data_IF_357001471832
#
_entry.id   IF_357001471832
#
_cell.length_a   1.000
_cell.length_b   1.000
_cell.length_c   1.000
_cell.angle_alpha   90.00
_cell.angle_beta   90.00
_cell.angle_gamma   90.00
#
_symmetry.space_group_name_H-M   'P 1'
#
loop_
_entity.id
_entity.type
_entity.pdbx_description
1 polymer ?
#
# COMPACT_ATOMS: atom_id res chain seq x y z
N UNK A 1 13.74 9.34 -5.38
CA UNK A 1 14.09 8.66 -6.13
C UNK A 1 13.98 9.05 -7.87
N UNK A 2 14.38 9.29 -8.58
CA UNK A 2 14.31 9.88 -10.44
C UNK A 2 13.44 9.48 -10.88
N UNK A 3 12.73 10.36 -11.65
CA UNK A 3 11.01 9.67 -12.34
C UNK A 3 11.65 8.42 -13.29
N UNK A 4 10.76 7.26 -13.07
CA UNK A 4 10.80 5.91 -13.78
C UNK A 4 10.75 6.11 -15.19
N UNK A 5 11.66 5.06 -16.03
CA UNK A 5 11.66 4.89 -17.24
C UNK A 5 10.23 4.59 -17.93
N UNK A 6 9.96 3.82 -17.53
CA UNK A 6 9.16 2.69 -17.62
C UNK A 6 7.72 2.40 -16.92
N UNK A 7 6.44 2.26 -16.89
CA UNK A 7 5.17 1.79 -15.91
C UNK A 7 4.45 1.18 -16.76
N UNK A 8 4.23 0.10 -16.22
CA UNK A 8 3.46 -1.02 -16.53
C UNK A 8 2.27 -1.05 -15.53
N UNK A 9 1.01 -0.42 -16.06
CA UNK A 9 -0.62 -0.34 -15.64
C UNK A 9 -1.43 -1.20 -15.74
N UNK A 10 -1.85 -1.70 -14.84
CA UNK A 10 -2.78 -2.82 -14.59
C UNK A 10 -3.89 -2.51 -13.90
N UNK A 11 -5.01 -2.19 -14.73
CA UNK A 11 -6.23 -1.52 -14.46
C UNK A 11 -7.25 -2.26 -13.77
N UNK A 12 -8.18 -1.72 -12.74
CA UNK A 12 -9.17 -2.40 -12.18
C UNK A 12 -9.05 -3.80 -12.21
N UNK A 13 -8.17 -4.54 -11.49
CA UNK A 13 -8.02 -5.62 -10.62
C UNK A 13 -8.69 -5.89 -9.83
N UNK A 14 -9.72 -6.63 -10.09
CA UNK A 14 -10.75 -7.02 -8.80
C UNK A 14 -10.29 -8.44 -7.63
N UNK A 15 -10.02 -7.94 -5.96
CA UNK A 15 -9.32 -8.80 -5.73
C UNK A 15 -10.60 -9.36 -4.38
N UNK A 16 -10.91 -10.53 -4.69
CA UNK A 16 -11.92 -11.32 -3.69
C UNK A 16 -10.92 -11.74 -2.34
N UNK A 17 -11.61 -11.32 -1.29
CA UNK A 17 -11.24 -12.10 0.03
C UNK A 17 -9.62 -11.86 0.57
N UNK A 18 -9.14 -10.37 -0.04
CA UNK A 18 -7.94 -10.09 0.66
C UNK A 18 -7.71 -9.64 2.15
N UNK A 19 -6.88 -9.65 2.89
CA UNK A 19 -6.80 -9.69 4.10
C UNK A 19 -7.05 -8.27 4.93
N UNK A 20 -8.10 -7.75 5.41
CA UNK A 20 -8.54 -6.31 6.01
C UNK A 20 -7.79 -5.94 7.77
N UNK A 21 -7.16 -7.18 7.77
CA UNK A 21 -6.37 -6.89 9.16
C UNK A 21 -4.72 -6.58 8.92
N UNK A 22 -4.47 -5.32 8.68
CA UNK A 22 -3.32 -4.52 8.30
C UNK A 22 -1.81 -4.83 9.21
N UNK A 23 -2.00 -4.39 10.31
CA UNK A 23 -1.03 -5.16 11.34
C UNK A 23 -1.72 -5.31 12.92
N UNK A 24 -1.10 -5.32 13.72
CA UNK A 24 -1.97 -5.27 15.48
C UNK A 24 -2.76 -4.44 15.70
N UNK A 25 -2.04 -2.96 15.18
CA UNK A 25 -3.62 -1.75 15.59
C UNK A 25 -4.09 -1.39 14.60
N UNK A 26 -4.15 -1.76 13.25
CA UNK A 26 -4.67 -1.10 12.13
C UNK A 26 -5.64 -2.38 11.52
N UNK A 27 -6.62 -1.77 11.02
CA UNK A 27 -7.72 -2.24 10.59
C UNK A 27 -8.22 -1.74 8.63
N UNK A 28 -8.61 -2.67 7.60
CA UNK A 28 -9.43 -1.67 6.94
C UNK A 28 -8.53 -2.62 5.84
N UNK A 29 -8.04 -1.30 4.68
CA UNK A 29 -6.96 -1.31 3.62
C UNK A 29 -5.51 -2.36 3.76
N UNK A 30 -5.26 -3.43 3.14
CA UNK A 30 -4.40 -4.34 3.44
C UNK A 30 -2.96 -3.30 3.30
N UNK A 31 -1.40 -3.85 4.24
CA UNK A 31 -0.76 -3.11 3.87
C UNK A 31 -0.40 -3.20 3.04
N UNK A 32 0.88 -1.89 2.72
CA UNK A 32 1.46 -1.47 1.21
C UNK A 32 2.67 -2.86 1.13
N UNK A 33 3.02 -3.71 2.33
CA UNK A 33 4.48 -4.58 1.84
C UNK A 33 3.82 -5.54 1.44
N UNK A 34 2.32 -6.12 1.88
CA UNK A 34 1.42 -7.09 0.94
C UNK A 34 1.47 -6.76 -0.37
N UNK A 35 1.58 -5.76 -0.94
CA UNK A 35 1.93 -5.05 -2.23
C UNK A 35 3.09 -5.26 -2.89
N UNK A 36 3.96 -4.45 -2.24
CA UNK A 36 5.60 -4.68 -2.47
C UNK A 36 6.23 -6.31 -2.92
N UNK A 37 5.81 -7.17 -1.76
CA UNK A 37 5.41 -8.46 -1.87
C UNK A 37 5.23 -9.85 -3.03
N UNK A 38 3.42 -8.94 -3.45
CA UNK A 38 2.96 -9.52 -4.45
C UNK A 38 4.12 -9.27 -5.90
N UNK A 39 4.44 -8.02 -5.88
CA UNK A 39 5.60 -7.71 -6.83
C UNK A 39 6.87 -8.18 -7.21
N UNK A 40 7.45 -8.34 -6.37
CA UNK A 40 8.55 -9.21 -6.09
C UNK A 40 8.15 -10.93 -6.42
N UNK A 41 6.81 -11.19 -5.66
CA UNK A 41 6.89 -12.43 -6.23
C UNK A 41 6.28 -12.57 -7.64
N UNK A 42 5.39 -11.75 -8.40
CA UNK A 42 5.28 -11.67 -9.86
C UNK A 42 7.12 -11.54 -10.23
N UNK A 43 7.86 -10.55 -10.07
CA UNK A 43 9.33 -10.78 -10.36
C UNK A 43 9.61 -12.06 -10.71
N UNK A 44 9.46 -13.29 -9.61
CA UNK A 44 10.00 -14.08 -9.60
C UNK A 44 9.06 -15.28 -10.27
N UNK A 45 7.72 -14.96 -10.95
CA UNK A 45 7.05 -15.49 -11.96
C UNK A 45 7.78 -15.41 -13.12
N UNK A 46 7.63 -14.10 -13.58
CA UNK A 46 8.22 -13.73 -15.17
C UNK A 46 9.52 -13.98 -14.90
N UNK A 47 11.10 -14.73 -14.51
CA UNK A 47 11.84 -14.80 -14.45
C UNK A 47 11.68 -16.13 -15.04
N UNK A 48 10.54 -17.40 -14.25
CA UNK A 48 10.35 -17.94 -14.42
C UNK A 48 9.82 -18.50 -16.03
N UNK A 49 9.22 -17.41 -16.47
CA UNK A 49 8.80 -17.67 -17.05
C UNK A 49 9.47 -17.39 -18.49
N UNK A 50 10.77 -16.89 -18.38
CA UNK A 50 11.40 -16.59 -19.34
C UNK A 50 11.46 -14.81 -19.57
N UNK A 51 11.12 -13.96 -19.04
CA UNK A 51 11.19 -12.65 -19.03
C UNK A 51 12.22 -12.27 -17.93
N UNK A 52 13.14 -11.55 -18.82
CA UNK A 52 13.90 -10.86 -17.90
C UNK A 52 13.48 -9.45 -17.66
N UNK A 53 13.28 -9.24 -16.26
CA UNK A 53 12.44 -8.04 -16.07
C UNK A 53 12.71 -7.76 -14.31
N UNK A 54 12.45 -6.36 -13.94
CA UNK A 54 12.34 -6.56 -12.40
C UNK A 54 11.18 -5.21 -12.12
N UNK A 55 11.18 -4.97 -11.04
CA UNK A 55 9.55 -4.34 -10.61
C UNK A 55 10.50 -3.81 -9.17
N UNK A 56 11.05 -2.65 -9.22
CA UNK A 56 11.48 -1.84 -8.32
C UNK A 56 10.44 -1.28 -7.27
N UNK A 57 9.66 -0.46 -7.66
CA UNK A 57 8.34 0.23 -7.28
C UNK A 57 6.96 -0.81 -7.69
N UNK A 58 6.28 0.19 -7.07
CA UNK A 58 4.67 -0.10 -7.01
C UNK A 58 3.98 0.78 -6.37
N UNK A 59 2.95 1.33 -7.26
CA UNK A 59 1.76 2.43 -7.04
C UNK A 59 0.54 1.60 -6.53
N UNK A 60 -0.44 1.77 -6.10
CA UNK A 60 -1.94 1.09 -6.00
C UNK A 60 -3.16 2.69 -5.87
N UNK A 61 -3.85 2.17 -6.78
CA UNK A 61 -4.90 3.03 -6.33
C UNK A 61 -6.32 2.12 -6.58
N UNK A 62 -6.54 2.47 -5.23
CA UNK A 62 -8.35 2.09 -4.81
C UNK A 62 -9.03 2.42 -5.34
N UNK A 63 -10.15 2.02 -6.16
CA UNK A 63 -11.12 2.42 -6.92
C UNK A 63 -12.75 1.99 -6.19
N UNK A 64 -12.60 0.73 -5.59
CA UNK A 64 -13.67 0.48 -4.78
C UNK A 64 -12.93 -0.30 -3.43
N UNK A 65 -13.60 -0.45 -2.01
CA UNK A 65 -13.32 -1.14 -1.20
C UNK A 65 -14.42 -1.90 -0.67
N UNK A 66 -14.64 -2.67 -0.53
CA UNK A 66 -15.94 -3.52 0.81
C UNK A 66 -15.10 -4.52 2.09
N UNK A 67 -15.25 -4.04 2.75
CA UNK A 67 -14.90 -4.72 4.04
C UNK A 67 -16.08 -5.37 4.39
N UNK A 68 -16.22 -6.75 4.74
CA UNK A 68 -16.50 -8.11 5.48
C UNK A 68 -17.04 -7.79 7.40
N UNK A 69 -17.93 -6.65 6.91
CA UNK A 69 -18.09 -6.66 8.35
C UNK A 69 -19.75 -6.07 8.67
N UNK A 70 -19.74 -6.39 10.34
CA UNK A 70 -20.82 -5.89 10.46
C UNK A 70 -21.61 -4.71 10.66
N UNK A 71 -23.15 -4.33 9.97
CA UNK A 71 -23.16 -3.15 10.14
C UNK A 71 -24.28 -2.48 11.10
N UNK A 72 -23.88 -1.16 11.38
CA UNK A 72 -24.26 -0.74 12.64
C UNK A 72 -23.63 -0.87 13.70
N UNK A 73 -23.75 0.10 14.85
CA UNK A 73 -23.07 0.34 15.92
C UNK A 73 -22.00 1.30 15.77
N UNK A 74 -21.12 1.82 16.96
CA UNK A 74 -19.78 2.43 16.56
C UNK A 74 -18.82 1.79 16.31
N UNK A 75 -18.41 0.41 17.06
CA UNK A 75 -17.53 -0.49 16.40
C UNK A 75 -18.24 -1.38 15.72
N UNK A 76 -16.69 -2.41 14.92
CA UNK A 76 -17.74 -3.46 13.87
C UNK A 76 -17.18 -4.32 14.24
N UNK A 77 -17.53 -5.45 14.03
CA UNK A 77 -16.90 -6.96 14.08
C UNK A 77 -16.78 -7.27 12.79
N UNK A 78 -15.99 -8.69 12.50
CA UNK A 78 -15.66 -9.10 10.91
C UNK A 78 -16.86 -10.34 10.57
N UNK A 79 -16.78 -10.57 9.76
CA UNK A 79 -17.73 -11.60 9.05
C UNK A 79 -16.88 -12.80 8.48
N UNK A 80 -16.70 -13.98 10.04
CA UNK A 80 -15.78 -15.05 9.99
C UNK A 80 -16.59 -16.23 8.48
N UNK A 81 -15.34 -16.92 8.03
CA UNK A 81 -16.45 -18.53 7.86
C UNK A 81 -16.19 -19.62 9.11
N UNK A 82 -16.97 -20.57 8.46
CA UNK A 82 -16.88 -21.72 9.43
C UNK A 82 -15.56 -22.53 9.13
N UNK A 83 -15.00 -22.92 9.56
CA UNK A 83 -13.62 -23.96 9.41
C UNK A 83 -14.31 -25.35 9.65
N UNK A 84 -13.56 -26.21 9.24
CA UNK A 84 -14.20 -27.46 9.18
C UNK A 84 -14.01 -28.22 10.76
N UNK A 85 -14.57 -28.92 11.10
CA UNK A 85 -14.69 -29.34 12.63
C UNK A 85 -13.33 -30.07 13.01
N UNK A 86 -12.90 -29.83 14.07
CA UNK A 86 -11.42 -30.98 14.63
C UNK A 86 -12.06 -32.44 14.34
N UNK A 87 -10.59 -33.10 14.70
CA UNK A 87 -11.01 -34.82 14.95
C UNK A 87 -11.79 -35.56 15.20
N UNK A 88 -12.68 -34.64 16.64
CA UNK A 88 -13.57 -35.28 17.86
C UNK A 88 -15.05 -34.72 16.91
N UNK A 89 -14.85 -34.67 15.88
CA UNK A 89 -16.11 -33.99 15.43
C UNK A 89 -16.82 -32.54 15.89
N UNK A 90 -16.21 -32.07 16.75
CA UNK A 90 -16.11 -30.61 17.22
C UNK A 90 -15.97 -29.34 16.81
N UNK A 91 -16.78 -28.64 17.01
CA UNK A 91 -16.71 -26.94 16.79
C UNK A 91 -14.52 -26.68 16.79
N UNK A 92 -14.03 -26.70 15.57
CA UNK A 92 -12.76 -25.83 15.91
C UNK A 92 -12.34 -24.25 16.55
N UNK A 93 -11.48 -23.75 17.22
CA UNK A 93 -11.43 -22.68 17.97
C UNK A 93 -11.71 -21.59 16.83
N UNK A 94 -12.34 -20.62 17.06
CA UNK A 94 -12.40 -19.59 16.00
C UNK A 94 -11.39 -18.57 16.07
N UNK A 95 -10.78 -18.84 15.23
CA UNK A 95 -10.00 -17.51 14.69
C UNK A 95 -10.23 -16.56 13.78
N UNK A 96 -10.01 -14.99 14.49
CA UNK A 96 -10.90 -14.14 13.63
C UNK A 96 -9.68 -13.52 12.15
N UNK A 97 -10.17 -13.83 11.12
CA UNK A 97 -9.57 -13.27 9.88
C UNK A 97 -10.87 -12.28 9.49
N UNK A 98 -10.44 -11.16 9.26
CA UNK A 98 -10.96 -10.04 8.40
C UNK A 98 -10.41 -10.07 6.93
N UNK A 99 -11.75 -9.51 5.91
CA UNK A 99 -11.34 -10.17 4.63
C UNK A 99 -12.08 -8.62 4.05
N UNK A 100 -11.31 -7.88 3.21
CA UNK A 100 -12.36 -6.81 2.18
C UNK A 100 -12.47 -7.04 0.92
N UNK A 101 -13.23 -7.18 -0.10
CA UNK A 101 -13.14 -7.10 -1.72
C UNK A 101 -12.20 -6.22 -2.15
N UNK A 102 -11.83 -5.88 -3.00
CA UNK A 102 -10.82 -4.65 -3.68
C UNK A 102 -11.25 -4.53 -5.12
N UNK A 103 -11.50 -3.10 -6.07
CA UNK A 103 -11.08 -3.36 -7.17
C UNK A 103 -9.57 -1.98 -7.31
N UNK A 104 -8.47 -2.63 -7.18
CA UNK A 104 -7.30 -1.76 -7.75
C UNK A 104 -6.63 -1.59 -8.83
N UNK A 105 -6.12 -0.69 -9.08
CA UNK A 105 -5.14 0.06 -10.24
C UNK A 105 -3.76 -0.50 -9.69
N UNK A 106 -2.69 -1.47 -10.28
CA UNK A 106 -1.32 -1.26 -9.96
C UNK A 106 -0.36 -0.48 -10.99
N UNK A 107 0.41 -0.15 -10.90
CA UNK A 107 1.13 0.98 -11.32
C UNK A 107 2.65 0.30 -10.98
N UNK A 108 3.30 -0.37 -11.90
CA UNK A 108 4.83 -1.18 -11.86
C UNK A 108 5.73 -0.28 -12.40
N UNK A 109 6.90 0.15 -11.83
CA UNK A 109 7.64 0.51 -12.62
C UNK A 109 8.42 -0.46 -12.87
N UNK A 110 8.88 -0.92 -14.04
CA UNK A 110 9.57 -1.87 -14.94
C UNK A 110 10.90 -1.37 -15.34
N UNK A 111 12.17 -2.37 -15.05
CA UNK A 111 13.16 -2.29 -15.23
C UNK A 111 13.25 -3.54 -16.29
N UNK A 112 13.54 -3.26 -17.60
CA UNK A 112 13.99 -5.08 -18.35
C UNK A 112 15.10 -5.44 -18.26
N UNK A 113 16.41 -4.83 -17.61
CA UNK A 113 17.45 -5.15 -17.83
C UNK A 113 18.49 -5.34 -19.05
N UNK A 114 18.08 -4.66 -20.00
CA UNK A 114 18.56 -4.36 -21.27
C UNK A 114 17.74 -4.83 -22.11
N UNK A 115 16.58 -5.61 -22.04
CA UNK A 115 15.70 -5.71 -23.11
C UNK A 115 15.01 -4.65 -23.78
N UNK A 116 14.63 -4.51 -25.32
CA UNK A 116 14.48 -3.36 -25.26
C UNK A 116 12.75 -4.32 -26.23
N UNK A 117 11.45 -3.54 -25.61
CA UNK A 117 10.11 -3.52 -26.39
C UNK A 117 10.50 -2.89 -27.48
N UNK A 118 10.52 -3.66 -28.82
CA UNK A 118 10.96 -2.81 -30.05
C UNK A 118 9.88 -2.26 -30.69
N UNK A 119 8.56 -2.60 -30.16
CA UNK A 119 7.59 -2.31 -30.98
C UNK A 119 6.22 -1.75 -30.03
N UNK A 120 4.92 -1.52 -30.21
CA UNK A 120 4.09 -1.33 -29.36
C UNK A 120 3.17 -2.54 -29.43
N UNK A 121 3.18 -3.71 -30.66
CA UNK A 121 2.61 -4.74 -30.49
C UNK A 121 3.27 -5.58 -29.51
N UNK A 122 4.90 -5.18 -29.30
CA UNK A 122 5.56 -6.28 -28.44
C UNK A 122 5.26 -5.70 -26.83
N UNK A 123 5.20 -4.25 -26.63
CA UNK A 123 4.82 -3.85 -25.24
C UNK A 123 3.64 -4.55 -24.80
N UNK A 124 2.36 -4.31 -26.00
CA UNK A 124 0.94 -4.81 -25.81
C UNK A 124 1.18 -6.46 -25.03
N UNK A 125 1.58 -7.13 -25.58
CA UNK A 125 2.58 -8.71 -25.59
C UNK A 125 2.64 -8.68 -23.94
N UNK A 126 4.20 -8.03 -23.49
CA UNK A 126 4.40 -8.03 -22.59
C UNK A 126 3.36 -7.82 -21.65
N UNK A 127 2.48 -6.36 -21.54
CA UNK A 127 1.72 -6.42 -20.58
C UNK A 127 1.08 -7.62 -20.14
N UNK A 128 0.05 -8.04 -21.59
CA UNK A 128 -0.67 -8.96 -21.21
C UNK A 128 0.07 -9.98 -20.71
N UNK A 129 0.89 -10.67 -21.17
CA UNK A 129 1.78 -12.07 -20.34
C UNK A 129 2.04 -11.67 -18.83
N UNK A 130 2.08 -10.24 -18.19
CA UNK A 130 2.40 -10.23 -16.85
C UNK A 130 1.15 -9.59 -16.21
N UNK A 131 0.28 -9.39 -16.96
CA UNK A 131 -1.72 -9.37 -16.24
C UNK A 131 -2.01 -10.46 -16.22
N UNK A 132 -1.53 -11.55 -17.15
CA UNK A 132 -2.15 -13.05 -17.15
C UNK A 132 -1.25 -14.03 -15.82
N UNK A 133 0.04 -13.79 -15.59
CA UNK A 133 1.02 -13.61 -14.56
C UNK A 133 0.05 -13.44 -12.94
N UNK A 134 -0.14 -12.46 -13.22
CA UNK A 134 -0.61 -11.60 -11.50
C UNK A 134 -2.32 -12.51 -11.66
N UNK A 135 -3.37 -12.55 -12.54
CA UNK A 135 -4.15 -13.50 -12.33
C UNK A 135 -3.81 -14.60 -11.82
N UNK A 136 -2.60 -15.50 -11.78
CA UNK A 136 -2.38 -16.62 -11.11
C UNK A 136 -1.83 -16.44 -9.79
N UNK A 137 -1.52 -15.12 -9.20
CA UNK A 137 -1.12 -14.76 -8.12
C UNK A 137 -1.90 -14.20 -7.27
N UNK A 138 -1.96 -14.71 -5.51
CA UNK A 138 -2.78 -13.51 -4.66
C UNK A 138 -2.47 -12.55 -4.52
N UNK A 139 -3.26 -11.42 -4.16
CA UNK A 139 -2.84 -10.00 -3.67
C UNK A 139 -3.48 -9.59 -2.45
N UNK A 140 -2.74 -9.88 -1.74
CA UNK A 140 -3.15 -9.32 -0.36
C UNK A 140 -3.84 -10.57 0.32
N UNK A 141 -3.21 -11.48 0.08
CA UNK A 141 -3.74 -12.76 0.35
C UNK A 141 -5.27 -13.27 -0.35
N UNK A 142 -5.77 -11.91 -0.97
CA UNK A 142 -6.97 -12.51 -1.99
C UNK A 142 -6.62 -13.04 -3.50
N UNK A 143 -8.18 -13.50 -3.85
CA UNK A 143 -7.86 -13.83 -5.29
C UNK A 143 -8.00 -13.02 -6.67
N UNK A 144 -7.17 -12.81 -7.24
CA UNK A 144 -7.90 -12.15 -8.24
C UNK A 144 -8.68 -12.63 -9.38
N UNK A 145 -10.32 -12.00 -9.59
CA UNK A 145 -11.32 -12.08 -10.40
C UNK A 145 -10.77 -11.74 -11.73
N UNK A 146 -11.54 -12.55 -12.83
CA UNK A 146 -11.63 -12.16 -14.14
C UNK A 146 -12.99 -11.06 -14.32
N UNK A 147 -12.98 -10.44 -14.93
CA UNK A 147 -13.69 -9.54 -15.63
C UNK A 147 -15.05 -10.09 -15.95
N UNK A 148 -15.89 -9.68 -15.12
CA UNK A 148 -17.50 -10.55 -15.20
C UNK A 148 -18.30 -10.37 -16.92
N UNK A 149 -18.87 -11.40 -17.00
CA UNK A 149 -19.47 -11.08 -18.35
C UNK A 149 -20.22 -10.13 -18.34
N UNK A 150 -19.73 -9.24 -19.64
CA UNK A 150 -20.90 -8.24 -19.82
C UNK A 150 -20.38 -6.69 -19.15
N UNK A 151 -18.82 -6.64 -18.79
CA UNK A 151 -18.48 -5.70 -17.70
C UNK A 151 -17.15 -5.12 -18.74
N UNK A 152 -16.87 -4.15 -18.88
CA UNK A 152 -15.96 -3.31 -19.89
C UNK A 152 -14.84 -3.87 -19.17
N UNK A 153 -13.76 -4.77 -20.34
CA UNK A 153 -12.36 -5.48 -19.94
C UNK A 153 -11.47 -4.24 -20.19
N UNK A 154 -10.63 -4.35 -18.96
CA UNK A 154 -9.35 -3.36 -18.59
C UNK A 154 -8.57 -3.77 -19.32
N UNK A 155 -7.87 -3.53 -20.03
CA UNK A 155 -6.26 -4.13 -20.64
C UNK A 155 -4.97 -3.11 -19.97
N UNK A 156 -4.11 -4.05 -19.85
CA UNK A 156 -3.04 -3.52 -19.54
C UNK A 156 -2.40 -2.77 -20.34
N UNK A 157 -1.35 -2.08 -19.81
CA UNK A 157 -0.12 -0.90 -21.05
C UNK A 157 0.83 -0.58 -20.45
N UNK A 158 2.16 0.16 -21.34
CA UNK A 158 3.45 0.63 -20.52
C UNK A 158 3.24 2.19 -20.88
N UNK A 159 3.84 2.96 -20.42
CA UNK A 159 3.90 4.14 -20.07
C UNK A 159 5.05 4.33 -20.44
N UNK A 160 6.05 4.91 -21.47
CA UNK A 160 7.91 5.05 -21.39
C UNK A 160 7.53 6.28 -21.31
N UNK A 161 8.18 6.64 -19.77
CA UNK A 161 7.76 8.33 -19.62
C UNK A 161 9.26 9.10 -19.96
N UNK A 162 8.67 10.06 -20.98
CA UNK A 162 8.95 10.98 -21.69
C UNK A 162 10.31 12.01 -20.69
N UNK A 163 11.77 12.13 -20.97
CA UNK A 163 12.27 12.86 -20.64
C UNK A 163 12.27 14.54 -20.70
N UNK A 164 11.45 15.04 -21.66
CA UNK A 164 11.02 16.28 -21.61
C UNK A 164 9.07 16.22 -20.89
N UNK A 165 10.20 17.46 -19.85
CA UNK A 165 8.87 17.47 -18.59
C UNK A 165 7.15 18.53 -19.53
N UNK A 166 7.22 18.75 -20.49
CA UNK A 166 6.27 18.83 -20.98
C UNK A 166 5.22 17.86 -21.17
N UNK A 167 6.03 16.75 -21.72
CA UNK A 167 5.28 15.58 -22.62
C UNK A 167 4.81 14.73 -21.51
N UNK A 168 5.87 14.66 -20.13
CA UNK A 168 5.73 13.64 -19.17
C UNK A 168 4.42 14.68 -18.50
N UNK A 169 4.32 15.50 -18.23
CA UNK A 169 2.94 15.88 -17.70
C UNK A 169 1.95 15.51 -18.33
N UNK A 170 1.46 15.50 -19.73
CA UNK A 170 0.73 15.24 -20.51
C UNK A 170 0.45 13.71 -19.85
N UNK A 171 1.70 12.88 -20.13
CA UNK A 171 0.99 12.03 -20.19
C UNK A 171 0.45 11.42 -18.64
N UNK A 172 0.94 12.22 -17.41
CA UNK A 172 1.15 11.95 -15.66
C UNK A 172 -0.83 12.36 -16.18
N UNK A 173 -1.11 13.55 -16.58
CA UNK A 173 -2.42 14.07 -16.75
C UNK A 173 -3.20 12.81 -17.59
N UNK A 174 -3.16 12.29 -18.26
CA UNK A 174 -3.33 11.27 -18.87
C UNK A 174 -3.97 9.85 -17.90
N UNK A 175 -2.81 9.45 -17.62
CA UNK A 175 -3.21 8.59 -16.34
C UNK A 175 -3.87 8.87 -15.69
N UNK A 176 -3.74 9.97 -14.98
CA UNK A 176 -4.72 10.48 -13.65
C UNK A 176 -6.40 10.36 -13.81
N UNK A 177 -6.53 10.55 -14.75
CA UNK A 177 -7.91 10.75 -15.92
C UNK A 177 -8.41 9.19 -15.86
N UNK A 178 -7.65 8.15 -16.13
CA UNK A 178 -7.59 6.81 -16.65
C UNK A 178 -8.21 6.17 -15.20
N UNK A 179 -6.93 6.54 -13.93
CA UNK A 179 -7.12 6.04 -12.67
C UNK A 179 -8.72 6.90 -12.10
N UNK A 180 -9.28 7.61 -12.57
CA UNK A 180 -10.71 8.02 -12.20
C UNK A 180 -11.67 7.20 -12.59
N UNK A 181 -12.10 6.90 -11.27
CA UNK A 181 -12.53 7.39 -9.77
C UNK A 181 -11.31 6.57 -9.28
N UNK A 182 -10.85 7.17 -8.18
CA UNK A 182 -9.86 6.13 -7.27
C UNK A 182 -9.13 6.94 -6.39
N UNK A 183 -8.02 6.55 -5.42
CA UNK A 183 -7.67 7.22 -3.92
C UNK A 183 -6.14 6.07 -4.32
N UNK A 184 -5.21 7.18 -4.55
CA UNK A 184 -3.87 6.29 -3.87
C UNK A 184 -3.41 7.01 -2.20
N UNK A 185 -2.76 5.80 -1.70
CA UNK A 185 -2.08 5.77 -0.44
C UNK A 185 -1.15 6.37 -0.94
N UNK A 186 0.00 7.47 0.08
CA UNK A 186 0.79 7.89 0.34
C UNK A 186 1.48 8.00 1.45
N UNK A 187 3.00 7.92 1.85
CA UNK A 187 3.17 8.04 3.06
C UNK A 187 3.67 9.84 3.48
N UNK A 188 3.04 9.74 4.99
CA UNK A 188 3.28 11.42 5.70
C UNK A 188 3.92 11.09 6.96
N UNK A 189 5.13 10.56 6.56
CA UNK A 189 5.84 10.71 8.28
C UNK A 189 5.98 12.21 8.68
N UNK A 190 6.02 12.80 7.68
CA UNK A 190 6.90 13.94 7.54
C UNK A 190 5.39 14.65 8.66
N UNK A 191 4.42 14.68 8.07
CA UNK A 191 3.20 14.92 9.17
C UNK A 191 3.32 14.75 10.71
N UNK A 192 3.87 13.24 10.41
CA UNK A 192 3.57 12.48 11.80
C UNK A 192 4.62 13.40 12.68
N UNK A 193 6.00 13.61 12.41
CA UNK A 193 6.93 14.36 12.82
C UNK A 193 6.60 16.01 13.10
N UNK A 194 5.97 16.50 12.12
CA UNK A 194 5.44 17.97 12.52
C UNK A 194 4.40 17.96 14.10
N UNK A 195 3.63 17.12 13.69
CA UNK A 195 2.20 17.28 14.40
C UNK A 195 2.87 16.53 16.49
N UNK A 196 4.26 15.96 16.20
CA UNK A 196 5.08 15.39 17.15
C UNK A 196 5.49 16.78 18.19
N UNK A 197 6.16 17.86 16.96
CA UNK A 197 6.64 18.79 17.90
C UNK A 197 5.96 20.19 18.40
N UNK A 198 4.91 19.80 17.64
CA UNK A 198 3.73 21.16 17.88
C UNK A 198 2.96 20.36 19.28
N UNK A 199 3.13 19.01 19.28
CA UNK A 199 2.61 18.13 20.71
C UNK A 199 3.41 18.49 21.86
N UNK A 200 4.73 18.43 21.77
CA UNK A 200 5.83 18.30 22.50
C UNK A 200 6.04 20.26 23.19
N UNK A 201 5.35 20.78 21.98
CA UNK A 201 5.60 22.22 22.84
C UNK A 201 4.39 22.92 24.00
N UNK A 202 3.35 21.76 24.02
CA UNK A 202 2.45 21.49 25.20
C UNK A 202 3.00 20.71 26.27
N UNK A 203 3.30 19.26 26.12
CA UNK A 203 3.39 18.50 26.73
C UNK A 203 4.85 18.15 26.22
N UNK A 204 6.15 18.07 26.93
CA UNK A 204 7.66 17.72 26.39
C UNK A 204 7.67 16.70 26.47
N UNK A 205 6.73 15.58 27.01
CA UNK A 205 7.38 13.99 27.18
C UNK A 205 5.97 13.30 26.07
N UNK A 206 5.52 14.02 25.59
CA UNK A 206 4.69 13.52 24.68
C UNK A 206 5.57 12.72 23.34
N UNK A 207 5.36 11.16 23.10
CA UNK A 207 5.88 10.94 22.16
C UNK A 207 5.24 10.08 20.70
N UNK A 208 5.84 10.06 19.48
CA UNK A 208 5.54 9.48 18.63
C UNK A 208 4.23 8.53 18.52
N UNK A 209 3.69 8.12 19.51
CA UNK A 209 2.69 6.92 19.82
C UNK A 209 1.61 7.65 19.66
N UNK A 210 1.56 8.93 20.89
CA UNK A 210 0.93 9.76 21.56
C UNK A 210 0.25 10.90 19.86
N UNK A 211 1.04 11.24 19.34
CA UNK A 211 0.93 11.90 17.97
C UNK A 211 0.33 11.29 16.77
N UNK A 212 0.77 9.71 16.92
CA UNK A 212 0.11 9.29 15.42
C UNK A 212 -1.47 8.69 16.37
N UNK A 213 -1.39 8.35 17.89
CA UNK A 213 -2.77 8.46 18.31
C UNK A 213 -3.68 9.85 17.81
N UNK A 214 -3.43 10.78 18.09
CA UNK A 214 -4.32 12.04 17.84
C UNK A 214 -4.17 12.13 16.48
N UNK A 215 -3.81 11.94 15.91
CA UNK A 215 -3.87 11.65 14.21
C UNK A 215 -4.90 11.54 13.49
N UNK A 216 -4.84 10.33 14.68
CA UNK A 216 -5.97 8.71 14.42
C UNK A 216 -7.34 9.14 14.58
N UNK A 217 -7.64 9.87 15.04
CA UNK A 217 -8.95 10.19 16.09
C UNK A 217 -9.77 11.56 15.42
N UNK A 218 -11.03 11.67 16.14
CA UNK A 218 -11.90 12.93 15.87
C UNK A 218 -11.30 14.04 17.19
N UNK A 219 -10.34 14.61 17.24
CA UNK A 219 -10.64 15.68 18.58
C UNK A 219 -11.62 16.62 18.18
N UNK A 220 -12.42 17.00 19.48
CA UNK A 220 -13.49 17.75 19.75
C UNK A 220 -12.67 19.28 20.32
N UNK A 221 -13.04 20.30 20.18
CA UNK A 221 -12.63 21.15 21.12
C UNK A 221 -13.30 22.20 21.38
N UNK A 222 -13.15 22.83 22.49
CA UNK A 222 -14.75 23.84 22.63
C UNK A 222 -13.76 25.56 22.72
N UNK A 223 -14.53 26.34 21.91
CA UNK A 223 -13.98 27.57 21.62
C UNK A 223 -15.29 28.81 22.56
N UNK A 224 -14.98 29.21 23.16
CA UNK A 224 -15.86 30.23 23.65
C UNK A 224 -16.04 31.12 22.90
N UNK A 225 -17.62 31.79 22.75
CA UNK A 225 -17.83 32.71 21.36
C UNK A 225 -18.95 33.56 22.00
N UNK A 226 -18.14 34.77 22.85
CA UNK A 226 -19.08 35.52 23.38
C UNK A 226 -20.18 34.89 24.90
N UNK A 227 -21.07 34.53 24.63
CA UNK A 227 -21.84 34.14 25.73
C UNK A 227 -22.22 32.26 25.47
N UNK A 228 -21.59 31.91 24.70
CA UNK A 228 -21.83 30.54 24.06
C UNK A 228 -20.50 29.75 24.08
N UNK A 229 -20.58 28.64 24.26
CA UNK A 229 -19.67 27.51 23.91
C UNK A 229 -19.67 26.41 22.65
N UNK A 230 -19.05 27.07 21.80
CA UNK A 230 -19.11 25.88 20.23
C UNK A 230 -17.94 25.00 20.01
N UNK A 231 -18.22 24.07 19.80
CA UNK A 231 -17.62 23.00 19.53
C UNK A 231 -17.13 22.47 18.50
N UNK A 232 -15.73 22.10 18.14
CA UNK A 232 -15.25 22.39 16.67
C UNK A 232 -14.72 21.09 16.97
N UNK A 233 -14.50 20.30 15.32
CA UNK A 233 -13.71 19.30 15.35
C UNK A 233 -12.15 20.04 15.10
N UNK A 234 -11.06 19.73 15.62
CA UNK A 234 -9.84 19.80 15.26
C UNK A 234 -9.10 19.17 13.91
N UNK A 235 -8.60 19.19 13.07
CA UNK A 235 -8.40 18.99 11.62
C UNK A 235 -6.98 20.32 11.65
N UNK A 236 -5.79 19.76 12.33
CA UNK A 236 -4.82 20.24 11.64
C UNK A 236 -4.14 20.33 10.11
N UNK A 237 -4.22 18.91 10.11
CA UNK A 237 -4.13 18.46 8.64
C UNK A 237 -5.50 18.18 7.60
N UNK A 238 -5.26 18.86 6.69
CA UNK A 238 -6.18 18.74 5.35
C UNK A 238 -6.42 17.29 4.88
N UNK A 239 -7.02 16.86 4.82
CA UNK A 239 -7.54 15.54 3.57
C UNK A 239 -7.63 14.36 4.86
N UNK A 240 -7.59 13.23 4.12
CA UNK A 240 -7.77 11.78 5.08
C UNK A 240 -6.67 11.37 5.13
N UNK A 241 -6.14 11.19 6.18
CA UNK A 241 -5.02 10.73 7.02
C UNK A 241 -5.54 9.26 8.12
N UNK A 242 -4.64 8.58 7.57
CA UNK A 242 -5.26 7.16 8.34
C UNK A 242 -3.55 6.77 8.61
N UNK A 243 -3.62 5.60 9.78
CA UNK A 243 -2.58 5.29 10.25
C UNK A 243 -2.46 3.65 9.78
N UNK A 244 -1.14 3.36 8.86
CA UNK A 244 -1.04 2.67 7.95
C UNK A 244 0.68 1.71 8.83
N UNK A 245 0.82 0.45 8.86
CA UNK A 245 1.99 -0.45 9.21
C UNK A 245 2.98 0.21 7.47
N UNK A 246 4.17 0.53 7.58
CA UNK A 246 5.08 0.68 6.73
C UNK A 246 6.10 -0.34 6.90
N UNK A 247 6.14 -1.46 7.60
CA UNK A 247 7.42 -2.43 7.45
C UNK A 247 7.18 -3.13 8.96
N UNK A 248 8.34 -3.28 9.47
CA UNK A 248 8.90 -4.12 10.31
C UNK A 248 10.22 -4.06 11.54
N UNK A 249 10.54 -3.78 12.48
CA UNK A 249 11.13 -3.41 13.27
C UNK A 249 12.22 -4.43 14.14
N UNK A 250 13.19 -4.88 13.74
CA UNK A 250 13.67 -6.33 14.65
C UNK A 250 13.89 -6.06 15.89
N UNK A 251 13.01 -7.22 16.63
CA UNK A 251 13.68 -8.00 17.94
C UNK A 251 14.51 -8.44 18.96
N UNK A 252 15.19 -9.46 17.59
CA UNK A 252 16.27 -9.73 17.79
C UNK A 252 16.96 -9.58 16.42
N UNK A 253 18.59 -10.27 17.27
CA UNK A 253 19.59 -10.62 16.55
C UNK A 253 19.22 -11.29 15.00
N UNK A 254 19.73 -10.82 14.22
CA UNK A 254 19.91 -11.79 12.69
C UNK A 254 20.43 -13.04 13.60
N UNK A 255 19.42 -14.25 13.29
CA UNK A 255 20.09 -15.30 13.30
C UNK A 255 20.51 -16.20 12.00
N UNK A 256 21.68 -16.87 11.65
CA UNK A 256 22.21 -17.83 11.05
C UNK A 256 20.64 -18.82 10.57
N UNK A 257 21.21 -19.27 8.91
CA UNK A 257 20.10 -20.18 8.10
C UNK A 257 20.32 -21.28 9.33
N UNK A 258 19.32 -22.29 9.83
CA UNK A 258 19.25 -23.34 10.60
C UNK A 258 19.11 -23.34 11.60
N UNK A 259 19.32 -21.98 12.13
CA UNK A 259 19.56 -21.68 14.34
C UNK A 259 18.13 -21.79 14.40
N UNK A 260 16.99 -21.49 13.69
CA UNK A 260 15.67 -21.42 14.40
C UNK A 260 15.00 -22.72 14.01
N UNK A 261 14.25 -23.21 15.20
CA UNK A 261 13.24 -24.40 14.87
C UNK A 261 11.88 -23.75 13.95
N UNK A 262 11.40 -24.72 13.27
CA UNK A 262 10.04 -24.62 12.84
C UNK A 262 10.40 -23.03 11.63
N UNK A 263 11.36 -22.87 11.06
CA UNK A 263 11.53 -21.72 10.24
C UNK A 263 10.68 -21.95 9.16
N UNK A 264 10.21 -21.15 8.18
CA UNK A 264 10.02 -21.58 6.78
C UNK A 264 10.96 -22.33 5.77
N UNK A 265 12.35 -22.11 5.65
CA UNK A 265 12.96 -22.85 5.15
C UNK A 265 14.17 -22.62 5.98
N UNK A 266 15.16 -23.66 5.77
CA UNK A 266 16.63 -23.93 6.60
C UNK A 266 17.87 -23.18 5.78
N UNK A 267 17.52 -22.18 4.80
CA UNK A 267 18.77 -21.86 3.77
C UNK A 267 18.22 -20.21 4.01
N UNK A 268 17.66 -19.38 5.01
CA UNK A 268 17.47 -17.80 4.42
C UNK A 268 17.77 -17.90 6.15
N UNK A 269 18.48 -16.73 6.62
CA UNK A 269 18.65 -15.96 8.03
C UNK A 269 17.31 -15.56 8.38
N UNK A 270 17.30 -15.50 9.99
CA UNK A 270 16.17 -15.20 10.55
C UNK A 270 16.20 -14.25 11.41
N UNK A 271 14.75 -13.69 11.57
CA UNK A 271 14.88 -12.68 12.95
C UNK A 271 13.63 -12.03 13.22
N UNK A 272 13.33 -12.54 14.14
CA UNK A 272 12.18 -11.54 14.92
C UNK A 272 11.64 -10.39 15.19
N UNK A 273 10.59 -10.28 14.52
CA UNK A 273 10.36 -8.89 14.05
C UNK A 273 8.94 -8.07 14.92
N UNK A 274 8.40 -6.70 15.13
CA UNK A 274 7.46 -6.53 15.45
C UNK A 274 6.82 -5.50 13.95
N UNK A 275 5.63 -5.08 13.75
CA UNK A 275 5.19 -4.05 13.07
C UNK A 275 5.47 -2.79 13.26
N UNK A 276 6.26 -1.72 12.23
CA UNK A 276 6.13 -0.32 12.54
C UNK A 276 5.20 0.33 11.75
N UNK A 277 4.93 1.23 12.37
CA UNK A 277 3.24 2.24 12.00
C UNK A 277 3.87 3.40 11.57
N UNK A 278 3.46 4.08 10.67
CA UNK A 278 3.21 5.66 10.16
C UNK A 278 1.90 6.54 10.01
N UNK A 279 1.93 7.44 9.28
CA UNK A 279 0.40 7.85 8.79
C UNK A 279 0.75 7.83 7.08
N UNK A 280 -0.32 7.58 6.53
CA UNK A 280 -0.48 7.85 5.58
C UNK A 280 -2.03 8.65 5.10
N UNK A 281 -2.16 9.20 3.67
CA UNK A 281 -2.76 10.22 3.58
C UNK A 281 -3.27 9.25 2.00
N UNK A 282 -4.83 9.09 2.16
CA UNK A 282 -5.72 9.03 0.84
C UNK A 282 -5.59 10.49 0.07
N UNK A 283 -4.86 10.27 -1.28
CA UNK A 283 -4.77 11.15 -1.86
C UNK A 283 -5.46 11.08 -3.67
N UNK A 284 -6.29 11.90 -3.95
CA UNK A 284 -6.77 11.73 -5.20
C UNK A 284 -5.30 11.66 -6.70
N UNK A 285 -5.65 10.82 -7.91
CA UNK A 285 -4.73 10.46 -8.58
C UNK A 285 -4.34 12.01 -8.93
N UNK A 286 -4.89 13.31 -9.49
CA UNK A 286 -4.89 13.96 -9.78
C UNK A 286 -4.10 15.54 -9.08
N UNK A 287 -3.83 15.19 -7.68
CA UNK A 287 -3.15 15.77 -6.75
C UNK A 287 -1.59 15.24 -7.24
N UNK A 288 -1.25 14.39 -7.96
CA UNK A 288 -0.18 13.88 -7.77
C UNK A 288 0.59 14.65 -9.53
N UNK A 289 1.92 15.35 -9.36
CA UNK A 289 2.36 16.18 -10.08
C UNK A 289 3.68 15.45 -11.11
N UNK A 290 4.13 14.28 -10.21
CA UNK A 290 5.12 13.61 -10.68
C UNK A 290 4.55 11.95 -10.42
N UNK A 291 5.23 11.18 -11.33
CA UNK A 291 4.89 9.87 -11.35
C UNK A 291 5.54 9.00 -10.24
N UNK A 292 6.71 9.14 -9.26
CA UNK A 292 7.41 8.72 -8.22
C UNK A 292 6.54 8.88 -7.35
N UNK A 293 5.32 10.17 -7.09
CA UNK A 293 4.36 10.25 -6.08
C UNK A 293 3.70 9.26 -5.72
N UNK A 294 3.54 8.07 -6.77
CA UNK A 294 2.47 6.95 -6.17
C UNK A 294 3.18 5.80 -6.21
N UNK A 295 4.69 5.56 -6.26
CA UNK A 295 5.39 4.71 -5.86
C UNK A 295 5.86 4.72 -4.27
N UNK A 296 5.76 2.93 -4.48
CA UNK A 296 6.48 2.79 -3.12
C UNK A 296 7.61 1.44 -3.22
N UNK A 297 8.72 1.61 -2.55
CA UNK A 297 9.61 0.74 -2.84
C UNK A 297 10.03 0.30 -1.37
N UNK A 298 10.97 -0.50 -1.68
CA UNK A 298 11.42 -0.94 -0.32
C UNK A 298 13.28 0.11 0.45
N UNK A 299 12.85 0.41 1.28
CA UNK A 299 14.09 1.24 2.01
C UNK A 299 14.68 0.21 3.24
N UNK A 300 15.21 -0.67 3.20
CA UNK A 300 15.46 -1.23 4.44
C UNK A 300 16.80 -0.58 4.95
N UNK A 301 17.03 -0.47 6.44
CA UNK A 301 18.19 -0.43 6.88
C UNK A 301 18.72 -1.60 7.99
N UNK A 302 19.33 -2.42 7.33
CA UNK A 302 19.56 -3.39 7.85
C UNK A 302 20.69 -3.65 8.55
N UNK A 303 21.28 -2.33 9.16
CA UNK A 303 21.67 -1.99 10.36
C UNK A 303 21.31 -1.56 11.53
N UNK A 304 20.29 -0.87 11.07
CA UNK A 304 19.16 -1.08 12.20
C UNK A 304 18.43 -1.66 12.77
N UNK A 305 18.56 -2.56 11.84
CA UNK A 305 17.37 -3.51 11.74
C UNK A 305 16.32 -3.32 11.82
N UNK A 306 15.81 -2.38 11.18
CA UNK A 306 14.49 -1.87 9.92
C UNK A 306 14.10 -2.35 8.18
N UNK A 307 13.10 -2.83 8.14
CA UNK A 307 12.91 -3.42 7.14
C UNK A 307 11.26 -2.65 6.64
N UNK A 308 11.40 -1.75 6.43
CA UNK A 308 10.53 -0.69 6.04
C UNK A 308 10.31 -0.46 4.29
N UNK A 309 9.18 0.10 4.17
CA UNK A 309 8.61 0.71 2.76
C UNK A 309 8.78 2.49 2.82
N UNK A 310 8.83 2.85 2.05
CA UNK A 310 9.21 4.52 1.73
C UNK A 310 8.30 4.74 0.43
N UNK A 311 8.12 6.04 0.60
CA UNK A 311 7.62 6.52 -0.68
C UNK A 311 7.54 7.86 -0.64
N UNK A 312 8.34 8.20 -1.67
CA UNK A 312 8.80 10.17 -1.88
C UNK A 312 7.89 10.97 -1.77
N UNK A 313 6.65 11.03 -1.85
CA UNK A 313 5.50 12.22 -2.00
C UNK A 313 5.97 13.09 -1.34
N UNK A 314 6.10 13.13 0.23
CA UNK A 314 5.93 14.30 1.12
C UNK A 314 7.27 15.06 0.71
N UNK A 315 8.73 14.43 0.34
CA UNK A 315 9.75 14.99 -0.38
C UNK A 315 9.72 15.72 -1.74
N UNK A 316 9.21 15.23 -2.53
CA UNK A 316 8.65 15.83 -3.82
C UNK A 316 7.92 16.80 -3.58
N UNK A 317 7.23 17.29 -2.77
CA UNK A 317 6.44 19.09 -2.16
C UNK A 317 7.38 20.03 -1.56
N UNK A 318 8.12 19.47 -0.77
CA UNK A 318 9.38 20.03 -0.54
C UNK A 318 10.18 20.93 -0.73
N UNK A 319 10.20 20.08 -1.96
CA UNK A 319 11.42 20.58 -3.30
C UNK A 319 10.38 21.63 -3.92
N UNK A 320 9.30 21.61 -3.74
CA UNK A 320 8.42 22.93 -4.63
C UNK A 320 8.85 24.30 -3.71
N UNK A 321 9.16 24.08 -2.56
CA UNK A 321 8.86 25.48 -1.39
C UNK A 321 10.47 26.24 -1.92
N UNK A 322 11.50 25.56 -2.36
CA UNK A 322 12.99 25.96 -3.32
C UNK A 322 12.57 26.21 -3.92
#
# INVERSE_FOLDING_TARGET
MTEPNTLLILPRLRIQNANAISGNLTWGFPAMTAFVGMSHALERKCAAAGLKVSFPAIGVVCHHHEAQVTQGGYQRSFHLTRNPVDKTGKTAAIVEEGRIHLELSLILEVDLQDERLSGKAEQAAFAQQVADLIATLRVAGGTVQPAMPGQREHHPWLINVDEDVDIRKKQLRRLTRQLLPGFALVLRSDLLQQHLEVKQQQDPDADLLDAWLDLSRLNHECRQVEDSVEWIIRRDHPGWLVPIPVGFAALSELYDAGQVEAARDQTTPFRFVEGLYSIGQWLSPHRFERFNDFLWYVDNRLDTGTYRLNNDYSLNQQDKEF
#
